data_IF_741096219719
#
_entry.id   IF_741096219719
#
_cell.length_a   1.000
_cell.length_b   1.000
_cell.length_c   1.000
_cell.angle_alpha   90.00
_cell.angle_beta   90.00
_cell.angle_gamma   90.00
#
_symmetry.space_group_name_H-M   'P 1'
#
loop_
_entity.id
_entity.type
_entity.pdbx_description
1 polymer ?
#
# COMPACT_ATOMS: atom_id res chain seq x y z
N UNK A 1 -37.39 -21.32 27.57
CA UNK A 1 -38.36 -20.53 28.58
C UNK A 1 -37.20 -19.96 30.07
N UNK A 2 -36.03 -18.95 29.21
CA UNK A 2 -34.96 -18.70 30.16
C UNK A 2 -34.80 -17.15 29.74
N UNK A 3 -35.29 -16.87 29.18
CA UNK A 3 -35.42 -15.39 28.94
C UNK A 3 -36.41 -14.33 28.81
N UNK A 4 -37.30 -14.95 29.87
CA UNK A 4 -38.83 -14.57 30.15
C UNK A 4 -38.87 -13.22 31.31
N UNK A 5 -39.26 -12.23 30.00
CA UNK A 5 -39.28 -11.29 30.96
C UNK A 5 -40.45 -10.91 31.88
N UNK A 6 -39.70 -10.13 33.14
CA UNK A 6 -41.31 -9.85 34.05
C UNK A 6 -42.49 -8.27 34.13
N UNK A 7 -43.16 -8.33 34.57
CA UNK A 7 -43.64 -7.28 34.21
C UNK A 7 -43.08 -5.99 34.19
N UNK A 8 -42.10 -6.04 34.59
CA UNK A 8 -40.51 -4.41 34.14
C UNK A 8 -39.74 -4.71 33.22
N UNK A 9 -39.95 -6.01 32.56
CA UNK A 9 -38.50 -6.36 31.45
C UNK A 9 -37.51 -6.96 32.29
N UNK A 10 -37.56 -7.47 33.52
CA UNK A 10 -36.31 -8.10 33.88
C UNK A 10 -36.40 -9.68 33.55
N UNK A 11 -35.48 -10.06 33.01
CA UNK A 11 -34.77 -11.43 32.62
C UNK A 11 -34.41 -12.05 34.32
N UNK A 12 -34.58 -13.71 34.38
CA UNK A 12 -34.26 -14.14 35.80
C UNK A 12 -32.81 -14.34 35.78
N UNK A 13 -31.77 -13.99 34.56
CA UNK A 13 -30.59 -13.38 35.06
C UNK A 13 -30.45 -12.16 36.05
N UNK A 14 -31.03 -11.48 35.56
CA UNK A 14 -30.97 -10.11 35.67
C UNK A 14 -31.56 -9.89 37.58
N UNK A 15 -32.36 -10.77 37.62
CA UNK A 15 -33.10 -11.02 39.32
C UNK A 15 -31.66 -11.32 40.07
N UNK A 16 -31.42 -12.70 39.08
CA UNK A 16 -30.28 -13.81 40.14
C UNK A 16 -28.89 -12.79 40.29
N UNK A 17 -28.58 -11.99 39.49
CA UNK A 17 -27.46 -11.01 39.45
C UNK A 17 -27.66 -10.10 40.32
N UNK A 18 -29.04 -9.12 40.89
CA UNK A 18 -29.86 -8.52 41.32
C UNK A 18 -29.37 -9.02 42.77
N UNK A 19 -29.54 -10.12 42.91
CA UNK A 19 -29.61 -10.91 44.35
C UNK A 19 -28.12 -11.40 44.70
N UNK A 20 -27.24 -11.31 43.92
CA UNK A 20 -26.03 -11.96 44.25
C UNK A 20 -25.72 -13.25 44.19
N UNK A 21 -26.56 -13.66 43.44
CA UNK A 21 -26.50 -15.75 43.57
C UNK A 21 -25.98 -15.88 42.35
N UNK A 22 -24.17 -16.23 42.42
CA UNK A 22 -23.84 -16.82 41.60
C UNK A 22 -23.69 -18.28 40.99
N UNK A 23 -24.78 -19.41 41.68
CA UNK A 23 -24.79 -20.76 41.45
C UNK A 23 -25.89 -20.33 40.40
N UNK A 24 -27.31 -19.11 40.86
CA UNK A 24 -28.18 -18.98 40.00
C UNK A 24 -27.59 -19.14 38.74
N UNK A 25 -26.64 -17.79 38.37
CA UNK A 25 -26.39 -16.82 37.49
C UNK A 25 -25.38 -17.76 36.85
N UNK A 26 -25.02 -19.22 36.79
CA UNK A 26 -24.54 -20.22 36.19
C UNK A 26 -25.17 -21.22 35.53
N UNK A 27 -25.97 -21.57 36.13
CA UNK A 27 -27.06 -22.40 35.88
C UNK A 27 -28.39 -21.87 34.80
N UNK A 28 -28.51 -20.40 34.84
CA UNK A 28 -29.31 -20.02 33.97
C UNK A 28 -28.78 -19.54 32.83
N UNK A 29 -27.24 -19.08 32.72
CA UNK A 29 -26.35 -19.65 31.39
C UNK A 29 -25.93 -20.64 30.64
N UNK A 30 -25.89 -21.74 31.53
CA UNK A 30 -26.05 -22.83 31.03
C UNK A 30 -27.84 -23.11 30.18
N UNK A 31 -27.84 -23.13 30.91
CA UNK A 31 -29.15 -22.93 30.29
C UNK A 31 -29.89 -22.07 28.89
N UNK A 32 -28.65 -20.96 28.70
CA UNK A 32 -28.45 -20.19 27.47
C UNK A 32 -29.34 -19.13 27.24
N UNK A 33 -29.22 -18.48 28.93
CA UNK A 33 -29.68 -17.20 28.91
C UNK A 33 -28.69 -16.30 28.56
N UNK A 34 -28.95 -15.29 28.27
CA UNK A 34 -28.03 -14.05 27.65
C UNK A 34 -27.70 -13.25 28.64
N UNK A 35 -26.12 -13.14 28.76
CA UNK A 35 -25.60 -12.45 29.61
C UNK A 35 -25.58 -11.04 29.36
N UNK A 36 -25.89 -10.42 28.47
CA UNK A 36 -26.06 -9.23 28.21
C UNK A 36 -27.82 -8.70 27.71
N UNK A 37 -28.45 -9.29 28.07
CA UNK A 37 -30.15 -9.08 28.12
C UNK A 37 -30.25 -7.74 28.81
N UNK A 38 -30.84 -6.66 28.40
CA UNK A 38 -31.05 -5.61 28.83
C UNK A 38 -32.13 -5.73 29.53
N UNK A 39 -32.53 -5.60 31.08
CA UNK A 39 -33.65 -5.63 32.01
C UNK A 39 -34.45 -4.18 32.21
N UNK A 40 -34.83 -3.85 32.86
CA UNK A 40 -35.18 -2.31 33.21
C UNK A 40 -34.80 -1.45 33.67
N UNK A 41 -35.20 -0.69 32.50
CA UNK A 41 -33.97 1.07 32.37
C UNK A 41 -33.24 0.39 31.83
N UNK A 42 -32.73 -0.45 30.96
CA UNK A 42 -31.45 -0.67 30.14
C UNK A 42 -30.39 -1.31 30.86
N UNK A 43 -30.51 -2.00 32.31
CA UNK A 43 -29.93 -2.22 33.10
C UNK A 43 -29.43 -3.62 32.91
N UNK A 44 -28.57 -4.15 32.18
CA UNK A 44 -27.75 -5.49 32.21
C UNK A 44 -27.50 -6.20 33.71
N UNK A 45 -27.48 -8.00 33.67
CA UNK A 45 -27.76 -8.73 35.18
C UNK A 45 -25.97 -7.72 35.82
N UNK A 46 -24.93 -7.84 34.51
CA UNK A 46 -23.65 -7.11 35.17
C UNK A 46 -23.89 -6.01 36.06
N UNK A 47 -24.32 -5.08 35.64
CA UNK A 47 -25.23 -3.86 36.22
C UNK A 47 -25.53 -4.10 37.53
N UNK A 48 -26.43 -4.71 37.72
CA UNK A 48 -27.53 -5.25 38.56
C UNK A 48 -26.60 -5.63 40.08
N UNK A 49 -25.24 -7.07 39.48
CA UNK A 49 -24.32 -7.11 40.05
C UNK A 49 -23.59 -6.25 41.10
N UNK A 50 -23.19 -5.33 39.75
CA UNK A 50 -21.99 -4.45 40.42
C UNK A 50 -22.60 -3.22 41.65
N UNK A 51 -24.28 -3.05 40.60
CA UNK A 51 -24.82 -1.99 41.83
C UNK A 51 -25.19 -2.44 43.37
N UNK A 52 -25.52 -3.95 43.46
CA UNK A 52 -25.71 -4.54 44.42
C UNK A 52 -24.39 -4.71 45.07
N UNK A 53 -23.24 -4.60 44.79
CA UNK A 53 -21.91 -4.72 45.16
C UNK A 53 -21.77 -6.31 45.39
N UNK A 54 -22.37 -7.08 44.40
CA UNK A 54 -21.57 -8.66 44.55
C UNK A 54 -20.61 -9.25 44.10
N UNK A 55 -19.71 -9.21 44.37
CA UNK A 55 -18.01 -9.56 43.63
C UNK A 55 -18.23 -10.45 42.78
N UNK A 56 -18.55 -12.16 43.31
CA UNK A 56 -18.86 -13.29 43.31
C UNK A 56 -19.67 -12.91 42.38
N UNK A 57 -20.44 -13.19 42.07
CA UNK A 57 -21.51 -12.72 40.56
C UNK A 57 -20.90 -11.68 39.75
N UNK A 58 -20.23 -11.08 39.69
CA UNK A 58 -19.57 -10.06 38.85
C UNK A 58 -18.32 -10.86 38.26
N UNK A 59 -17.53 -11.66 39.16
CA UNK A 59 -16.75 -12.03 38.67
C UNK A 59 -17.65 -13.33 37.47
N UNK A 60 -18.53 -14.17 38.05
CA UNK A 60 -18.90 -15.58 37.34
C UNK A 60 -19.50 -14.30 35.88
N UNK A 61 -20.38 -13.41 35.59
CA UNK A 61 -20.94 -12.56 34.91
C UNK A 61 -19.53 -12.64 33.94
N UNK A 62 -18.65 -11.61 34.73
CA UNK A 62 -17.30 -11.60 33.55
C UNK A 62 -16.82 -13.00 32.75
N UNK A 63 -16.57 -13.83 33.34
CA UNK A 63 -16.06 -15.23 32.79
C UNK A 63 -17.39 -15.84 31.88
N UNK A 64 -18.41 -15.65 32.37
CA UNK A 64 -19.63 -16.04 31.17
C UNK A 64 -19.24 -15.02 29.77
N UNK A 65 -18.65 -13.94 30.08
CA UNK A 65 -18.61 -13.03 28.76
C UNK A 65 -19.52 -11.85 28.45
N UNK A 66 -19.76 -11.47 30.09
CA UNK A 66 -20.93 -10.21 29.93
C UNK A 66 -19.69 -9.21 29.93
N UNK A 67 -20.45 -8.18 28.82
CA UNK A 67 -19.95 -6.75 28.54
C UNK A 67 -19.98 -6.09 29.43
N UNK A 68 -18.88 -5.06 30.03
CA UNK A 68 -18.29 -4.38 30.67
C UNK A 68 -18.51 -2.72 29.84
N UNK A 69 -18.68 -2.96 28.75
CA UNK A 69 -19.00 -1.19 28.25
C UNK A 69 -20.63 -1.29 28.03
N UNK A 70 -21.17 -2.33 28.11
CA UNK A 70 -22.84 -1.48 27.85
C UNK A 70 -23.60 -0.78 29.07
N UNK A 71 -24.42 0.34 28.71
CA UNK A 71 -24.25 1.68 29.66
C UNK A 71 -26.07 0.82 29.82
N UNK A 72 -26.62 0.94 30.65
CA UNK A 72 -27.97 1.26 31.10
C UNK A 72 -28.63 2.47 30.55
N UNK A 73 -29.62 2.83 30.90
CA UNK A 73 -30.15 3.76 30.10
C UNK A 73 -30.55 5.60 30.60
N UNK A 74 -29.65 5.45 31.82
CA UNK A 74 -28.54 7.30 32.35
C UNK A 74 -27.20 7.14 31.95
N UNK A 75 -26.99 6.17 31.19
CA UNK A 75 -25.43 6.35 30.19
C UNK A 75 -24.77 5.94 31.13
N UNK A 76 -24.45 5.47 32.61
CA UNK A 76 -23.66 4.35 33.46
C UNK A 76 -23.26 3.21 33.12
N UNK A 77 -22.15 2.89 33.33
CA UNK A 77 -21.30 1.91 33.37
C UNK A 77 -21.27 1.11 34.31
N UNK A 78 -20.98 -0.49 34.35
CA UNK A 78 -21.51 -1.21 35.63
C UNK A 78 -20.12 -0.56 36.78
N UNK A 79 -19.06 -0.18 36.06
CA UNK A 79 -17.77 0.14 37.12
C UNK A 79 -17.83 1.62 37.60
N UNK A 80 -19.21 2.70 37.31
CA UNK A 80 -19.38 3.54 37.53
C UNK A 80 -20.23 3.82 38.65
N UNK A 81 -21.08 2.47 38.88
CA UNK A 81 -22.30 2.44 39.83
C UNK A 81 -22.24 1.36 40.57
N UNK A 82 -20.90 0.79 41.04
CA UNK A 82 -20.17 0.03 41.81
C UNK A 82 -20.49 0.50 43.17
N UNK A 83 -20.93 -0.87 44.01
CA UNK A 83 -21.32 0.01 45.08
C UNK A 83 -19.80 -0.24 46.07
N UNK A 84 -19.19 -1.19 45.74
CA UNK A 84 -17.81 -1.20 46.45
C UNK A 84 -16.64 -0.86 45.39
N UNK A 85 -15.61 -0.42 46.25
CA UNK A 85 -14.54 0.16 45.34
C UNK A 85 -13.91 -1.45 44.17
N UNK A 86 -13.89 -2.56 44.99
CA UNK A 86 -13.29 -3.54 45.13
C UNK A 86 -13.68 -4.22 43.65
N UNK A 87 -15.13 -4.16 43.83
CA UNK A 87 -15.76 -4.23 42.56
C UNK A 87 -15.61 -3.43 41.21
N UNK A 88 -15.46 -1.94 41.56
CA UNK A 88 -15.29 -0.88 40.43
C UNK A 88 -13.89 -1.84 39.82
N UNK A 89 -13.05 -1.62 40.84
CA UNK A 89 -11.31 -2.19 40.47
C UNK A 89 -11.33 -3.04 39.80
N UNK A 90 -12.12 -4.65 39.89
CA UNK A 90 -11.99 -5.42 38.74
C UNK A 90 -12.92 -5.19 37.81
N UNK A 91 -13.62 -4.58 37.76
CA UNK A 91 -14.44 -4.02 36.15
C UNK A 91 -13.61 -3.32 35.28
N UNK A 92 -12.51 -2.55 36.00
CA UNK A 92 -11.87 -1.47 35.52
C UNK A 92 -10.64 -2.30 34.77
N UNK A 93 -10.07 -3.57 35.66
CA UNK A 93 -8.98 -4.02 35.15
C UNK A 93 -9.30 -5.16 34.24
N UNK A 94 -10.56 -5.33 34.43
CA UNK A 94 -10.97 -6.78 33.32
C UNK A 94 -11.02 -5.87 31.76
N UNK A 95 -11.49 -4.83 31.76
CA UNK A 95 -11.46 -3.33 30.12
C UNK A 95 -10.14 -3.27 30.29
N UNK A 96 -8.90 -3.23 30.99
CA UNK A 96 -7.54 -3.23 30.29
C UNK A 96 -7.35 -4.41 29.84
N UNK A 97 -7.36 -5.22 30.35
CA UNK A 97 -6.72 -7.31 29.88
C UNK A 97 -7.31 -7.46 28.36
N UNK A 98 -8.85 -7.13 28.15
CA UNK A 98 -9.26 -7.48 27.21
C UNK A 98 -8.68 -6.25 25.68
N UNK A 99 -8.58 -5.00 26.08
CA UNK A 99 -7.98 -4.02 25.72
C UNK A 99 -6.30 -4.45 25.22
N UNK A 100 -5.52 -4.97 26.22
CA UNK A 100 -4.11 -5.43 26.22
C UNK A 100 -4.25 -6.37 24.81
N UNK A 101 -5.08 -7.48 25.18
CA UNK A 101 -5.18 -8.63 24.36
C UNK A 101 -5.20 -8.09 22.97
N UNK A 102 -6.35 -7.44 22.87
CA UNK A 102 -6.67 -6.47 21.63
C UNK A 102 -5.46 -5.82 20.71
N UNK A 103 -4.63 -5.17 21.33
CA UNK A 103 -3.71 -4.65 21.28
C UNK A 103 -2.28 -5.50 20.91
N UNK A 104 -2.26 -6.73 21.23
CA UNK A 104 -1.27 -7.61 21.37
C UNK A 104 -1.74 -8.50 20.37
N UNK A 105 -2.44 -8.59 19.75
CA UNK A 105 -3.40 -9.54 18.42
C UNK A 105 -3.48 -8.28 17.47
N UNK A 106 -2.93 -7.05 17.28
CA UNK A 106 -2.92 -6.33 16.29
C UNK A 106 -1.22 -6.30 16.08
N UNK A 107 -0.88 -5.98 17.24
CA UNK A 107 0.78 -6.25 16.71
C UNK A 107 1.12 -7.10 16.23
N UNK A 108 0.68 -8.62 17.15
CA UNK A 108 1.36 -9.36 16.13
C UNK A 108 0.87 -9.28 14.75
N UNK A 109 -0.81 -9.29 14.05
CA UNK A 109 -1.09 -9.14 13.03
C UNK A 109 -0.15 -8.24 12.07
N UNK A 110 0.35 -7.03 12.74
CA UNK A 110 1.40 -6.07 12.08
C UNK A 110 2.48 -7.01 11.86
N UNK A 111 3.01 -7.88 12.82
CA UNK A 111 4.73 -8.23 12.68
C UNK A 111 4.58 -8.93 11.47
N UNK A 112 3.45 -10.23 11.57
CA UNK A 112 3.11 -11.26 10.40
C UNK A 112 3.20 -10.67 8.60
N UNK A 113 2.76 -9.48 8.54
CA UNK A 113 2.48 -8.62 7.75
C UNK A 113 4.12 -8.31 7.13
N UNK A 114 3.82 -7.78 8.28
CA UNK A 114 5.89 -7.13 7.75
C UNK A 114 6.67 -8.14 7.45
N UNK A 115 7.04 -9.60 8.11
CA UNK A 115 7.34 -10.60 7.81
C UNK A 115 6.70 -11.45 6.61
N UNK A 116 5.68 -11.21 6.64
CA UNK A 116 5.55 -11.86 4.75
C UNK A 116 5.67 -10.84 3.71
N UNK A 117 5.89 -9.65 3.71
CA UNK A 117 6.53 -8.45 2.78
C UNK A 117 7.75 -8.77 2.98
N UNK A 118 8.59 -9.16 3.86
CA UNK A 118 9.92 -9.26 3.44
C UNK A 118 10.48 -10.03 2.92
N UNK A 119 9.99 -11.48 3.07
CA UNK A 119 10.11 -12.89 2.21
C UNK A 119 9.29 -12.53 1.13
N UNK A 120 8.61 -12.08 0.09
CA UNK A 120 8.23 -11.55 -0.93
C UNK A 120 9.25 -10.72 -1.54
N UNK A 121 9.37 -9.79 -0.91
CA UNK A 121 10.93 -9.13 -1.88
C UNK A 121 12.17 -9.65 -1.03
N UNK A 122 12.23 -10.56 -0.59
CA UNK A 122 13.42 -11.30 -0.02
C UNK A 122 13.35 -12.85 -1.69
N UNK A 123 12.53 -13.14 -1.90
CA UNK A 123 12.29 -14.27 -2.85
C UNK A 123 12.30 -13.64 -4.60
N UNK A 124 11.50 -12.22 -4.57
CA UNK A 124 11.73 -11.61 -6.24
C UNK A 124 12.88 -10.96 -6.00
N UNK A 125 13.70 -10.54 -4.91
CA UNK A 125 15.30 -10.13 -5.22
C UNK A 125 16.13 -11.38 -4.92
N UNK A 126 15.89 -12.31 -4.72
CA UNK A 126 16.32 -13.89 -5.39
C UNK A 126 16.22 -14.50 -6.74
N UNK A 127 14.52 -14.16 -7.02
CA UNK A 127 14.64 -14.27 -8.40
C UNK A 127 15.40 -13.72 -9.52
N UNK A 128 15.39 -12.02 -9.02
CA UNK A 128 15.81 -11.12 -10.38
C UNK A 128 17.43 -11.35 -9.78
N UNK A 129 18.12 -12.32 -9.21
CA UNK A 129 19.53 -12.31 -8.91
C UNK A 129 19.86 -13.40 -10.04
N UNK A 130 18.97 -14.51 -9.56
CA UNK A 130 18.91 -15.82 -10.37
C UNK A 130 18.81 -15.61 -12.11
N UNK A 131 18.10 -14.39 -12.33
CA UNK A 131 18.27 -13.96 -13.75
C UNK A 131 19.12 -13.33 -14.44
N UNK A 132 19.81 -12.53 -13.68
CA UNK A 132 21.13 -11.62 -13.71
C UNK A 132 22.23 -12.59 -14.05
N UNK A 133 22.19 -13.71 -13.20
CA UNK A 133 23.05 -14.86 -13.51
C UNK A 133 23.13 -15.44 -14.41
N UNK A 134 21.68 -15.43 -14.73
CA UNK A 134 21.65 -16.51 -16.25
C UNK A 134 21.99 -15.57 -17.71
N UNK A 135 21.67 -14.35 -17.80
CA UNK A 135 21.68 -13.37 -18.71
C UNK A 135 23.37 -13.27 -18.60
N UNK A 136 24.23 -13.11 -17.77
CA UNK A 136 25.40 -13.12 -18.12
C UNK A 136 26.18 -14.84 -18.49
N UNK A 137 25.53 -15.97 -18.29
CA UNK A 137 26.33 -16.94 -18.98
C UNK A 137 25.58 -16.53 -20.24
N UNK A 138 24.95 -16.28 -20.32
CA UNK A 138 24.13 -15.95 -22.38
C UNK A 138 25.16 -15.32 -23.03
N UNK A 139 25.17 -14.44 -22.19
CA UNK A 139 26.28 -13.37 -22.73
C UNK A 139 27.93 -13.09 -22.57
N UNK A 140 28.07 -14.10 -21.85
CA UNK A 140 29.26 -14.68 -21.97
C UNK A 140 29.89 -16.07 -23.33
N UNK A 141 28.38 -16.69 -23.64
CA UNK A 141 28.34 -18.01 -24.51
C UNK A 141 28.00 -16.91 -25.71
N UNK A 142 27.55 -16.14 -25.74
CA UNK A 142 27.55 -14.92 -27.23
C UNK A 142 28.59 -14.20 -27.39
N UNK A 143 29.69 -14.10 -26.66
CA UNK A 143 31.24 -13.93 -26.43
C UNK A 143 32.25 -14.33 -26.63
N UNK A 144 32.16 -16.04 -26.68
CA UNK A 144 32.97 -16.91 -27.15
C UNK A 144 32.85 -17.22 -28.21
N UNK A 145 31.02 -17.26 -29.05
CA UNK A 145 30.75 -17.51 -29.94
C UNK A 145 31.27 -16.42 -30.86
N UNK A 146 31.16 -15.30 -30.80
CA UNK A 146 31.54 -14.21 -32.13
C UNK A 146 32.82 -14.00 -31.88
N UNK A 147 33.98 -14.44 -30.46
CA UNK A 147 35.15 -14.65 -30.87
C UNK A 147 35.92 -15.75 -31.76
N UNK A 148 34.94 -16.94 -31.79
CA UNK A 148 35.44 -17.81 -32.26
C UNK A 148 34.55 -17.89 -34.12
N UNK A 149 33.84 -16.67 -34.52
CA UNK A 149 33.90 -16.17 -35.59
C UNK A 149 34.80 -15.47 -36.23
N UNK A 150 36.21 -15.44 -35.38
CA UNK A 150 37.03 -14.13 -35.96
C UNK A 150 38.20 -15.43 -36.53
N UNK A 151 38.08 -16.43 -37.53
CA UNK A 151 39.06 -16.80 -38.37
C UNK A 151 40.08 -15.50 -38.92
N UNK A 152 40.81 -15.30 -38.74
CA UNK A 152 42.14 -14.83 -39.42
C UNK A 152 41.63 -14.23 -40.62
N UNK A 153 41.41 -13.31 -41.17
CA UNK A 153 41.52 -12.51 -42.66
C UNK A 153 43.17 -12.45 -43.32
N UNK A 154 43.52 -13.42 -43.83
CA UNK A 154 44.62 -12.95 -44.84
C UNK A 154 44.74 -12.46 -45.87
N UNK A 155 45.20 -10.91 -46.01
CA UNK A 155 45.32 -9.96 -46.72
C UNK A 155 46.13 -10.54 -48.06
N UNK A 156 45.73 -11.16 -49.55
CA UNK A 156 46.72 -10.90 -50.53
C UNK A 156 46.89 -9.11 -50.67
N UNK A 157 48.03 -8.85 -50.71
CA UNK A 157 49.01 -7.82 -51.18
C UNK A 157 47.88 -7.48 -52.56
N UNK A 158 47.68 -6.65 -53.27
CA UNK A 158 47.72 -5.81 -54.42
C UNK A 158 47.30 -4.40 -54.38
N UNK A 159 47.59 -3.43 -53.99
CA UNK A 159 47.05 -2.25 -54.41
C UNK A 159 47.56 -1.68 -55.85
N UNK A 160 46.67 -0.57 -56.73
CA UNK A 160 47.70 1.06 -56.52
C UNK A 160 45.95 1.65 -55.97
N UNK A 161 46.49 2.54 -55.50
CA UNK A 161 46.84 4.08 -55.20
C UNK A 161 46.06 5.32 -55.91
N UNK A 162 45.43 6.18 -54.02
CA UNK A 162 44.99 7.01 -53.76
C UNK A 162 44.46 8.61 -55.09
N UNK A 163 43.91 9.46 -54.82
CA UNK A 163 43.80 10.12 -53.26
C UNK A 163 42.36 10.85 -52.49
N UNK A 164 41.99 10.93 -51.65
CA UNK A 164 41.28 11.84 -50.82
C UNK A 164 40.55 11.33 -49.83
N UNK A 165 40.88 11.91 -48.83
CA UNK A 165 39.69 11.84 -47.58
C UNK A 165 38.46 12.37 -48.01
N UNK A 166 37.40 11.29 -47.46
CA UNK A 166 36.41 12.15 -46.20
C UNK A 166 34.96 10.95 -46.31
N UNK A 167 34.82 10.75 -45.45
CA UNK A 167 33.78 10.21 -44.27
C UNK A 167 32.31 10.61 -45.20
N UNK A 168 32.03 9.37 -44.33
CA UNK A 168 30.75 8.47 -45.30
C UNK A 168 29.87 9.34 -45.48
N UNK A 169 29.18 8.99 -46.41
CA UNK A 169 28.04 9.54 -47.06
C UNK A 169 26.92 8.24 -46.50
N UNK A 170 25.75 8.93 -46.06
CA UNK A 170 24.69 8.67 -45.89
C UNK A 170 23.60 9.88 -46.46
N UNK A 171 22.97 9.45 -47.28
CA UNK A 171 21.58 10.19 -47.96
C UNK A 171 20.41 9.65 -47.35
N UNK A 172 19.71 9.88 -46.79
CA UNK A 172 18.37 10.05 -46.92
C UNK A 172 17.40 10.22 -46.06
N UNK A 173 16.37 10.64 -46.07
CA UNK A 173 14.90 11.09 -45.13
C UNK A 173 14.76 9.95 -44.21
N UNK A 174 14.44 9.68 -43.29
CA UNK A 174 13.73 8.81 -42.47
C UNK A 174 12.41 9.11 -42.65
N UNK A 175 11.76 7.87 -43.33
CA UNK A 175 10.36 7.51 -43.06
C UNK A 175 9.34 7.76 -41.76
N UNK A 176 8.31 8.15 -41.57
CA UNK A 176 7.65 8.33 -40.56
C UNK A 176 7.43 7.62 -39.57
N UNK A 177 7.07 6.07 -39.90
CA UNK A 177 7.28 5.06 -39.16
C UNK A 177 8.96 4.68 -38.53
N UNK A 178 9.84 5.54 -38.34
CA UNK A 178 11.12 4.99 -37.83
C UNK A 178 11.02 5.62 -36.97
N UNK A 179 10.55 7.09 -36.62
CA UNK A 179 9.92 8.28 -35.71
C UNK A 179 9.09 7.78 -34.83
N UNK A 180 8.21 6.89 -35.34
CA UNK A 180 7.09 6.49 -34.43
C UNK A 180 7.66 5.38 -33.70
N UNK A 181 8.17 4.20 -34.27
CA UNK A 181 8.94 3.32 -33.41
C UNK A 181 9.97 3.48 -32.67
N UNK A 182 10.88 4.72 -32.88
CA UNK A 182 12.23 5.22 -32.07
C UNK A 182 11.26 6.25 -30.33
N UNK A 183 10.18 6.99 -30.82
CA UNK A 183 9.31 7.55 -29.85
C UNK A 183 8.60 6.13 -28.93
N UNK A 184 8.09 5.41 -29.67
CA UNK A 184 7.41 4.15 -28.54
C UNK A 184 8.47 3.50 -28.02
N UNK A 185 9.75 3.59 -28.40
CA UNK A 185 10.52 2.71 -27.89
C UNK A 185 11.41 3.80 -26.81
N UNK A 186 10.96 4.98 -26.60
CA UNK A 186 12.11 5.92 -25.66
C UNK A 186 10.71 6.11 -24.66
N UNK A 187 9.79 5.91 -24.88
CA UNK A 187 8.50 6.41 -24.24
C UNK A 187 8.41 4.74 -22.86
N UNK A 188 8.79 3.64 -23.65
CA UNK A 188 8.47 2.38 -23.11
C UNK A 188 9.63 1.90 -22.17
N UNK A 189 11.43 2.35 -22.64
CA UNK A 189 12.40 2.02 -21.83
C UNK A 189 13.26 3.28 -21.27
N UNK A 190 12.61 4.61 -21.50
CA UNK A 190 12.36 5.55 -20.45
C UNK A 190 14.38 6.01 -21.01
N UNK A 191 14.61 5.98 -21.79
CA UNK A 191 15.55 6.31 -22.74
C UNK A 191 15.30 8.10 -23.51
N UNK A 192 16.24 9.46 -22.97
CA UNK A 192 15.99 10.15 -23.28
C UNK A 192 16.39 10.08 -24.90
N UNK A 193 15.69 10.76 -25.90
CA UNK A 193 15.88 10.70 -27.31
C UNK A 193 16.10 12.24 -27.71
N UNK A 194 17.51 12.64 -28.04
CA UNK A 194 18.18 13.55 -28.48
C UNK A 194 17.60 13.51 -29.88
N UNK A 195 17.01 14.20 -30.58
CA UNK A 195 16.20 14.67 -31.75
C UNK A 195 17.24 16.22 -32.17
N UNK A 196 18.11 16.07 -33.00
CA UNK A 196 18.54 16.92 -33.90
C UNK A 196 17.32 18.07 -34.43
N UNK A 197 16.63 18.75 -33.94
CA UNK A 197 15.74 19.90 -34.34
C UNK A 197 16.30 20.89 -35.15
N UNK A 198 17.38 21.04 -35.84
CA UNK A 198 17.81 22.55 -36.13
C UNK A 198 17.40 22.72 -37.83
N UNK A 199 16.95 20.91 -38.22
CA UNK A 199 16.03 21.81 -39.55
C UNK A 199 14.58 20.73 -39.83
N UNK A 200 13.96 20.81 -38.86
CA UNK A 200 12.56 20.31 -39.10
C UNK A 200 11.74 21.30 -38.95
N UNK A 201 11.00 21.07 -40.20
CA UNK A 201 9.67 21.24 -40.89
C UNK A 201 8.56 20.89 -39.99
N UNK A 202 8.37 21.40 -39.25
CA UNK A 202 6.75 21.46 -37.92
C UNK A 202 6.17 20.92 -39.10
N UNK A 203 5.68 19.14 -39.07
CA UNK A 203 4.61 18.67 -39.85
C UNK A 203 3.36 19.34 -39.04
N UNK A 204 2.54 20.14 -40.42
CA UNK A 204 1.58 21.12 -39.98
C UNK A 204 0.35 20.69 -38.97
N UNK A 205 0.55 19.13 -38.82
CA UNK A 205 -0.53 18.79 -37.46
C UNK A 205 -0.27 18.78 -36.85
N UNK A 206 1.53 18.72 -35.98
CA UNK A 206 1.91 18.94 -34.91
C UNK A 206 1.80 20.05 -34.17
N UNK A 207 1.82 20.95 -35.18
CA UNK A 207 1.63 22.65 -35.00
C UNK A 207 0.52 23.45 -34.72
N UNK A 208 -0.65 22.45 -35.31
CA UNK A 208 -2.14 22.85 -34.86
C UNK A 208 -2.35 21.91 -33.90
N UNK A 209 -1.99 21.02 -33.24
CA UNK A 209 -2.31 20.19 -32.03
C UNK A 209 -1.22 20.81 -30.73
N UNK A 210 0.05 21.71 -30.90
CA UNK A 210 0.75 21.99 -30.31
C UNK A 210 -0.45 23.63 -29.83
N UNK A 211 -0.57 24.07 -30.84
CA UNK A 211 -1.36 25.66 -30.63
C UNK A 211 -2.93 25.30 -29.94
N UNK A 212 -3.41 24.29 -30.55
CA UNK A 212 -4.58 24.13 -29.67
C UNK A 212 -4.86 23.17 -28.48
N UNK A 213 -3.55 22.91 -27.88
CA UNK A 213 -3.06 22.78 -26.66
C UNK A 213 -2.89 24.12 -25.79
N UNK A 214 -2.02 25.08 -26.06
CA UNK A 214 -1.60 26.17 -26.02
C UNK A 214 -1.49 27.29 -27.04
N UNK A 215 -2.34 29.01 -27.17
CA UNK A 215 -1.49 29.09 -28.57
C UNK A 215 -0.25 30.05 -28.09
N UNK A 216 0.41 29.84 -29.02
CA UNK A 216 2.07 30.91 -29.00
C UNK A 216 2.72 29.26 -28.27
N UNK A 217 2.50 28.58 -28.03
CA UNK A 217 3.57 27.39 -27.65
C UNK A 217 4.48 26.86 -28.52
N UNK A 218 3.95 26.74 -29.37
CA UNK A 218 4.86 26.11 -30.98
C UNK A 218 5.86 27.47 -31.00
N UNK A 219 5.49 28.59 -31.11
CA UNK A 219 6.40 30.01 -31.20
C UNK A 219 7.36 29.94 -30.18
N UNK A 220 6.98 29.56 -28.58
CA UNK A 220 7.95 29.89 -27.26
C UNK A 220 8.71 28.98 -27.79
N UNK A 221 8.72 27.56 -27.64
CA UNK A 221 9.37 26.00 -28.18
C UNK A 221 9.99 26.41 -28.86
N UNK A 222 10.37 26.81 -29.75
CA UNK A 222 11.15 27.55 -31.24
C UNK A 222 12.06 28.75 -31.13
N UNK A 223 11.44 29.59 -29.85
CA UNK A 223 12.47 30.45 -29.61
C UNK A 223 12.94 30.47 -27.93
N UNK A 224 12.99 29.18 -27.79
CA UNK A 224 14.07 29.02 -26.65
C UNK A 224 13.22 29.05 -25.32
N UNK A 225 12.64 30.31 -25.09
CA UNK A 225 11.80 31.15 -24.06
C UNK A 225 11.88 30.11 -23.00
N UNK A 226 10.91 28.84 -23.00
CA UNK A 226 10.02 28.16 -22.43
C UNK A 226 11.05 27.25 -21.68
N UNK A 227 11.96 26.77 -22.52
CA UNK A 227 12.80 25.68 -22.40
C UNK A 227 14.17 26.39 -21.17
N UNK A 228 14.47 27.49 -21.06
CA UNK A 228 15.24 28.52 -19.92
C UNK A 228 14.72 28.28 -18.72
N UNK A 229 13.66 28.83 -18.49
CA UNK A 229 12.64 28.16 -17.54
C UNK A 229 12.55 27.64 -16.38
N UNK A 230 12.46 26.48 -17.19
CA UNK A 230 12.16 24.94 -16.51
C UNK A 230 12.99 24.47 -16.51
N UNK A 231 14.30 25.01 -16.34
CA UNK A 231 15.42 23.58 -16.35
C UNK A 231 15.68 22.83 -16.85
N UNK A 232 15.08 22.78 -18.31
CA UNK A 232 15.66 21.83 -19.64
C UNK A 232 16.70 22.43 -20.28
N UNK A 233 17.66 22.90 -19.69
CA UNK A 233 19.02 23.38 -20.37
C UNK A 233 19.76 22.54 -21.11
N UNK A 234 19.97 20.78 -20.41
CA UNK A 234 20.44 19.68 -20.58
C UNK A 234 19.95 19.38 -22.13
N UNK A 235 18.86 19.18 -22.67
CA UNK A 235 18.76 18.81 -24.38
C UNK A 235 19.27 19.94 -25.04
N UNK A 236 19.65 21.30 -25.04
CA UNK A 236 20.51 21.94 -25.62
C UNK A 236 22.04 21.96 -25.68
N UNK A 237 22.44 21.64 -27.22
CA UNK A 237 23.80 21.59 -26.89
C UNK A 237 24.88 22.68 -26.67
N UNK A 238 26.04 22.62 -26.20
CA UNK A 238 26.93 23.85 -26.09
C UNK A 238 27.41 24.64 -27.05
N UNK A 239 27.22 24.11 -28.59
CA UNK A 239 26.84 24.64 -30.22
C UNK A 239 25.90 25.26 -30.22
N UNK A 240 24.68 25.42 -29.62
CA UNK A 240 23.63 26.01 -29.73
C UNK A 240 23.94 27.77 -29.38
N UNK A 241 24.83 27.86 -28.99
CA UNK A 241 25.31 29.49 -28.52
C UNK A 241 25.94 30.67 -29.87
N UNK A 242 24.67 31.61 -29.59
CA UNK A 242 24.86 32.91 -30.10
C UNK A 242 25.06 33.09 -31.38
N UNK A 243 24.40 33.62 -32.34
CA UNK A 243 24.36 34.35 -33.50
C UNK A 243 23.02 35.18 -33.08
N UNK A 244 23.60 36.33 -32.34
CA UNK A 244 23.01 37.99 -32.14
C UNK A 244 21.43 38.19 -31.77
#
# INVERSE_FOLDING_TARGET
>A
MVECEDSHGNTPLSEAAAGGQPLAIQLLAELGASTNSKGAFGRTPLYRAAFGGHLEAVEVLLKLGADTRVYAEDGSTPAQVASLDAVASVLQSWDLSLTEAMLQNMEAEWQCQAQEAQQQQAAETNCLALKVQQLAREQQQCHEAVASCHRPFRPSSHLPALPGHQLYRYHEPRAPETIRMALLGALRYGKLLVFDFREVDLFPVVKRQLEAVQPGLAQALLSHGLLAQERYLSLLRPTDGAEL
#
